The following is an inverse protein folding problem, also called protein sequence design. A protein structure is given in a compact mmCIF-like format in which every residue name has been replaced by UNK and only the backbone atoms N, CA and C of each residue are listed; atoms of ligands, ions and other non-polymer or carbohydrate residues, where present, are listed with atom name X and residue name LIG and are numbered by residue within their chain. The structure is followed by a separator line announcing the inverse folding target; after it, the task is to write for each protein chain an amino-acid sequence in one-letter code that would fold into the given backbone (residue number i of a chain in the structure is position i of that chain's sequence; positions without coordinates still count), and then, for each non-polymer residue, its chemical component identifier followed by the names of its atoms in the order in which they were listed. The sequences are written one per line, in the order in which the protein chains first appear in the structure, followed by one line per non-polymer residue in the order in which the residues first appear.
data_IF_123778275024
#
_entry.id   IF_123778275024
#
_cell.length_a   1.000
_cell.length_b   1.000
_cell.length_c   1.000
_cell.angle_alpha   90.00
_cell.angle_beta   90.00
_cell.angle_gamma   90.00
#
_symmetry.space_group_name_H-M   'P 1'
#
loop_
_entity.id
_entity.type
_entity.pdbx_description
1 polymer ?
#
# COMPACT_ATOMS: atom_id res chain seq x y z
N UNK A 1 7.19 34.22 -4.25
CA UNK A 1 7.80 32.60 -3.33
C UNK A 1 6.03 32.26 -3.24
N UNK A 2 5.56 31.42 -4.15
CA UNK A 2 4.25 30.87 -4.21
C UNK A 2 4.40 29.92 -3.26
N UNK A 3 3.47 30.03 -2.14
CA UNK A 3 3.52 28.83 -0.90
C UNK A 3 2.66 27.63 -1.71
N UNK A 4 3.50 26.58 -2.04
CA UNK A 4 3.27 25.36 -2.51
C UNK A 4 1.91 24.76 -1.65
N UNK A 5 0.71 24.72 -1.85
CA UNK A 5 -0.71 24.29 -1.32
C UNK A 5 0.14 23.15 -1.26
N UNK A 6 0.36 22.11 0.46
CA UNK A 6 0.14 21.24 0.37
C UNK A 6 -1.37 20.86 0.67
N UNK A 7 -1.50 19.69 -0.23
CA UNK A 7 -3.22 19.35 0.11
C UNK A 7 -3.06 18.61 1.35
N UNK A 8 -4.02 18.92 2.62
CA UNK A 8 -3.97 18.11 3.80
C UNK A 8 -4.38 16.52 3.44
N UNK A 9 -5.56 17.02 2.68
CA UNK A 9 -5.59 14.85 2.11
C UNK A 9 -4.19 14.10 1.50
N UNK A 10 -3.30 14.59 0.96
CA UNK A 10 -2.11 14.17 0.70
C UNK A 10 -0.97 13.41 1.96
N UNK A 11 -1.10 14.56 2.88
CA UNK A 11 -0.49 14.31 4.27
C UNK A 11 -0.87 12.98 5.15
N UNK A 12 -2.14 13.39 5.20
CA UNK A 12 -2.51 12.12 5.90
C UNK A 12 -2.59 10.82 5.52
N UNK A 13 -2.67 10.86 3.91
CA UNK A 13 -2.64 9.56 3.32
C UNK A 13 -0.99 8.98 3.29
N UNK A 14 0.19 10.13 3.24
CA UNK A 14 1.45 9.59 3.60
C UNK A 14 1.84 9.51 4.78
N UNK A 15 1.26 9.63 6.02
CA UNK A 15 1.67 9.31 7.26
C UNK A 15 0.76 8.12 7.68
N UNK A 16 0.05 7.94 7.11
CA UNK A 16 -0.89 6.34 7.56
C UNK A 16 0.44 5.69 6.69
N UNK A 17 0.38 5.74 5.53
CA UNK A 17 1.68 4.67 4.73
C UNK A 17 2.64 4.92 5.06
N UNK A 18 3.54 5.99 5.90
CA UNK A 18 4.47 5.60 6.71
C UNK A 18 4.55 5.35 7.84
N UNK A 19 3.14 5.36 9.01
CA UNK A 19 3.21 3.85 10.04
C UNK A 19 3.47 2.98 9.60
N UNK A 20 3.04 2.41 8.44
CA UNK A 20 3.19 0.96 8.40
C UNK A 20 4.49 1.08 7.80
N UNK A 21 5.02 1.66 7.28
CA UNK A 21 6.77 1.36 6.69
C UNK A 21 7.48 1.29 7.98
N UNK A 22 7.06 2.52 9.04
CA UNK A 22 8.07 2.18 9.91
C UNK A 22 7.86 1.14 11.25
N UNK A 23 6.11 0.61 11.25
CA UNK A 23 5.80 -0.78 11.55
C UNK A 23 6.83 -2.20 10.77
N UNK A 24 6.87 -2.16 9.47
CA UNK A 24 7.50 -3.29 8.89
C UNK A 24 9.37 -3.08 9.31
N UNK A 25 9.69 -1.88 9.69
CA UNK A 25 11.10 -1.43 9.60
C UNK A 25 11.49 -1.81 11.04
N UNK A 26 10.52 -1.96 12.07
CA UNK A 26 10.42 -2.37 13.19
C UNK A 26 10.92 -3.60 14.14
N UNK A 27 10.48 -4.81 12.89
CA UNK A 27 10.44 -5.93 12.76
C UNK A 27 12.44 -6.54 12.47
N UNK A 28 12.99 -5.96 13.39
CA UNK A 28 14.31 -6.37 13.58
C UNK A 28 14.76 -7.74 13.21
N UNK A 29 14.08 -8.19 13.82
CA UNK A 29 14.30 -10.14 14.30
C UNK A 29 13.79 -11.21 13.30
N UNK A 30 13.24 -10.30 12.65
CA UNK A 30 12.19 -11.01 11.76
C UNK A 30 13.01 -11.21 10.16
N UNK A 31 13.20 -12.36 9.10
CA UNK A 31 13.99 -11.97 7.88
C UNK A 31 12.76 -11.25 7.03
N UNK A 32 13.37 -10.29 6.07
CA UNK A 32 12.74 -9.60 5.47
C UNK A 32 11.64 -9.79 4.64
N UNK A 33 12.47 -10.99 3.94
CA UNK A 33 11.31 -11.65 3.03
C UNK A 33 9.49 -11.98 4.03
N UNK A 34 9.70 -12.48 5.17
CA UNK A 34 8.18 -12.81 6.31
C UNK A 34 8.24 -11.94 6.28
N UNK A 35 8.42 -10.47 6.69
CA UNK A 35 7.87 -9.36 6.68
C UNK A 35 7.55 -8.44 5.64
N UNK A 36 7.83 -8.76 4.77
CA UNK A 36 7.27 -7.88 2.99
C UNK A 36 6.23 -9.25 2.99
N UNK A 37 5.88 -10.92 3.20
CA UNK A 37 4.81 -11.39 3.08
C UNK A 37 3.83 -10.99 3.85
N UNK A 38 4.26 -10.89 5.11
CA UNK A 38 2.98 -10.01 6.34
C UNK A 38 2.23 -8.99 5.98
N UNK A 39 3.30 -8.12 5.17
CA UNK A 39 2.77 -6.61 5.02
C UNK A 39 2.16 -6.55 3.82
N UNK A 40 1.97 -7.70 2.73
CA UNK A 40 1.73 -8.22 1.71
C UNK A 40 -0.55 -8.87 2.21
N UNK A 41 0.20 -9.72 2.97
CA UNK A 41 -1.26 -10.17 3.79
C UNK A 41 -2.00 -9.47 4.56
N UNK A 42 -1.38 -8.49 5.36
CA UNK A 42 -1.65 -7.63 5.82
C UNK A 42 -3.09 -6.34 5.54
N UNK A 43 -2.57 -5.91 4.21
CA UNK A 43 -2.83 -5.08 3.35
C UNK A 43 -4.29 -5.66 2.51
N UNK A 44 -3.89 -7.25 2.41
CA UNK A 44 -5.04 -8.13 1.74
C UNK A 44 -6.43 -8.46 2.64
N UNK A 45 -5.99 -8.33 4.43
CA UNK A 45 -7.12 -8.94 4.79
C UNK A 45 -7.70 -7.42 5.46
N UNK A 46 -6.59 -6.34 5.74
CA UNK A 46 -7.44 -4.85 5.91
C UNK A 46 -8.53 -4.27 4.73
N UNK A 47 -8.12 -4.93 3.20
CA UNK A 47 -8.44 -4.07 1.86
C UNK A 47 -10.11 -5.22 1.79
N UNK A 48 -9.80 -6.71 2.50
CA UNK A 48 -11.13 -7.40 2.28
C UNK A 48 -12.51 -7.04 3.35
N UNK A 49 -11.92 -6.69 4.78
CA UNK A 49 -12.73 -5.97 5.38
C UNK A 49 -13.32 -4.66 5.28
N UNK A 50 -12.47 -3.71 4.39
CA UNK A 50 -13.22 -2.63 3.79
C UNK A 50 -14.27 -2.94 2.73
N UNK A 51 -13.98 -3.88 1.72
CA UNK A 51 -15.16 -4.39 0.95
C UNK A 51 -16.20 -4.93 1.66
N UNK A 52 -16.07 -5.64 2.51
CA UNK A 52 -17.83 -5.95 3.32
C UNK A 52 -18.04 -4.94 3.73
N UNK A 53 -17.33 -4.40 4.86
CA UNK A 53 -17.75 -2.91 5.37
C UNK A 53 -18.65 -2.21 4.68
N UNK A 54 -17.98 -1.76 3.55
CA UNK A 54 -19.08 -1.38 2.31
C UNK A 54 -20.27 -1.91 2.01
N UNK A 55 -20.28 -3.25 1.93
CA UNK A 55 -21.05 -3.77 1.18
C UNK A 55 -22.04 -3.95 2.24
N UNK A 56 -23.78 -3.60 2.45
CA UNK A 56 -24.32 -3.58 3.02
C UNK A 56 -24.75 -4.74 3.59
N UNK A 57 -25.14 -5.75 2.78
CA UNK A 57 -25.37 -6.66 2.59
C UNK A 57 -24.46 -8.22 1.87
N UNK A 58 -24.59 -9.82 2.30
CA UNK A 58 -23.79 -10.50 1.34
C UNK A 58 -24.22 -10.26 0.16
N UNK A 59 -25.32 -10.15 -0.44
CA UNK A 59 -25.66 -10.16 -1.81
C UNK A 59 -25.28 -9.16 -2.95
N UNK A 60 -24.77 -8.52 -2.25
CA UNK A 60 -24.26 -7.10 -2.72
C UNK A 60 -22.55 -7.42 -2.62
N UNK A 61 -21.91 -7.74 -1.42
CA UNK A 61 -21.09 -8.49 -1.42
C UNK A 61 -20.55 -9.68 -2.59
N UNK A 62 -21.20 -9.99 -2.65
CA UNK A 62 -21.01 -11.79 -3.53
C UNK A 62 -21.08 -11.02 -5.42
N UNK A 63 -21.59 -9.82 -5.26
CA UNK A 63 -22.07 -9.03 -6.54
C UNK A 63 -20.85 -8.24 -6.51
N UNK A 64 -19.93 -7.75 -5.86
CA UNK A 64 -19.08 -6.63 -5.93
C UNK A 64 -17.44 -6.97 -6.06
N UNK A 65 -17.45 -8.20 -5.14
CA UNK A 65 -15.80 -8.79 -4.69
C UNK A 65 -14.95 -8.71 -5.78
N UNK A 66 -15.50 -9.56 -7.19
CA UNK A 66 -14.60 -10.05 -7.91
C UNK A 66 -13.86 -8.64 -8.94
N UNK A 67 -15.05 -7.51 -8.79
CA UNK A 67 -14.86 -5.88 -8.99
C UNK A 67 -13.78 -5.38 -8.22
N UNK A 68 -14.06 -5.54 -6.68
CA UNK A 68 -13.25 -4.85 -5.92
C UNK A 68 -11.79 -5.44 -5.68
N UNK A 69 -11.88 -6.98 -5.80
CA UNK A 69 -10.37 -7.76 -6.05
C UNK A 69 -9.48 -6.72 -7.16
N UNK A 70 -10.04 -7.02 -8.08
CA UNK A 70 -9.35 -6.45 -9.15
C UNK A 70 -8.49 -4.79 -9.40
N UNK A 71 -9.68 -4.57 -8.47
CA UNK A 71 -9.36 -2.85 -8.45
C UNK A 71 -7.92 -2.74 -7.93
N UNK A 72 -7.93 -3.11 -6.35
CA UNK A 72 -6.79 -3.04 -5.14
C UNK A 72 -5.64 -4.05 -6.04
N UNK A 73 -5.43 -4.58 -6.34
CA UNK A 73 -4.62 -5.76 -7.26
C UNK A 73 -3.90 -4.37 -8.56
N UNK A 74 -4.87 -4.05 -9.42
CA UNK A 74 -4.16 -2.96 -10.36
C UNK A 74 -3.92 -1.71 -9.22
N UNK A 75 -4.23 -0.75 -8.34
CA UNK A 75 -3.48 -0.13 -7.20
C UNK A 75 -2.17 -0.48 -7.28
N UNK A 76 -2.58 -1.43 -6.12
CA UNK A 76 -1.10 -2.18 -5.88
C UNK A 76 0.46 -2.48 -6.92
N UNK A 77 -0.46 -2.81 -8.15
CA UNK A 77 0.42 -3.54 -9.01
C UNK A 77 0.97 -1.84 -9.79
N UNK A 78 0.21 -0.94 -9.90
CA UNK A 78 0.70 0.52 -10.39
C UNK A 78 1.34 1.39 -9.50
N UNK A 79 1.07 1.33 -8.29
CA UNK A 79 2.48 2.00 -7.20
C UNK A 79 3.59 0.92 -6.99
N UNK A 80 3.68 -0.27 -6.87
CA UNK A 80 4.84 -1.06 -7.05
C UNK A 80 5.51 -1.16 -8.36
N UNK A 81 5.41 -0.78 -9.65
CA UNK A 81 5.84 -0.59 -10.65
C UNK A 81 6.35 1.19 -10.37
N UNK A 82 5.67 2.17 -10.21
CA UNK A 82 6.33 3.16 -9.92
C UNK A 82 7.72 3.15 -8.97
N UNK A 83 7.13 2.57 -8.07
CA UNK A 83 8.38 2.13 -6.83
C UNK A 83 9.83 1.80 -7.35
N UNK A 84 9.28 1.04 -8.33
CA UNK A 84 10.33 0.03 -9.17
C UNK A 84 10.96 0.80 -9.91
N UNK A 85 9.89 1.56 -10.94
CA UNK A 85 10.86 2.22 -12.11
C UNK A 85 11.55 3.35 -11.03
N UNK A 86 11.39 3.89 -10.04
CA UNK A 86 12.33 5.24 -9.80
C UNK A 86 13.50 4.42 -8.96
N UNK A 87 13.92 3.18 -8.15
CA UNK A 87 14.37 2.13 -8.01
C UNK A 87 15.37 1.86 -9.71
N UNK A 88 14.94 1.58 -10.00
CA UNK A 88 15.65 1.74 -11.22
C UNK A 88 16.37 2.68 -11.95
N UNK A 89 15.64 3.70 -12.13
CA UNK A 89 16.29 4.94 -12.63
C UNK A 89 17.64 5.75 -12.03
N UNK A 90 17.29 5.06 -10.33
CA UNK A 90 18.18 5.77 -9.22
C UNK A 90 19.27 4.60 -8.40
N UNK A 91 19.22 3.87 -9.35
CA UNK A 91 19.37 2.02 -8.45
C UNK A 91 20.96 2.93 -7.85
N UNK A 92 21.81 3.38 -8.73
CA UNK A 92 23.08 3.45 -8.58
C UNK A 92 23.52 4.51 -7.28
N UNK A 93 22.27 5.61 -7.21
CA UNK A 93 22.65 6.74 -5.94
C UNK A 93 22.00 6.32 -4.79
N UNK A 94 20.91 4.72 -4.76
CA UNK A 94 19.78 4.84 -3.66
C UNK A 94 20.52 3.16 -2.99
N UNK A 95 21.21 2.66 -3.72
CA UNK A 95 22.08 1.64 -4.00
C UNK A 95 23.59 1.25 -3.19
N UNK A 96 24.45 2.30 -3.79
CA UNK A 96 25.75 2.24 -3.33
C UNK A 96 25.96 2.46 -2.47
N UNK A 97 27.37 1.85 -1.83
CA UNK A 97 27.52 1.53 -0.39
C UNK A 97 28.28 3.05 -0.30
#
# INVERSE_FOLDING_TARGET
MAESQVKPENDAFWKVADSFIAHANAQNDTDRGVVSAGFAYSSARFNAFVIASQCGNKEAFEAEKDAAIEYFVSQYKLALTENVADYSANFDKYISK
#
